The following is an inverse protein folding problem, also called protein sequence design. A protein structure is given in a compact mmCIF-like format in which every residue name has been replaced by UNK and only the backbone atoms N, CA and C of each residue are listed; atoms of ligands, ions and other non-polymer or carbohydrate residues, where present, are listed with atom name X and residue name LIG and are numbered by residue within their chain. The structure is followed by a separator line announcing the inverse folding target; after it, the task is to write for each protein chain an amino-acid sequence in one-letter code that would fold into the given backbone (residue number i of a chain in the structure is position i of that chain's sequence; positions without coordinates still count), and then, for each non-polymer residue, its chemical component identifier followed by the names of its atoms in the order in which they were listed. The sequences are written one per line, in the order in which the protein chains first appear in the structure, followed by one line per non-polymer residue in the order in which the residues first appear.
data_IF_993548428950
#
_entry.id   IF_993548428950
#
_cell.length_a   1.000
_cell.length_b   1.000
_cell.length_c   1.000
_cell.angle_alpha   90.00
_cell.angle_beta   90.00
_cell.angle_gamma   90.00
#
_symmetry.space_group_name_H-M   'P 1'
#
loop_
_entity.id
_entity.type
_entity.pdbx_description
1 polymer ?
#
# COMPACT_ATOMS: atom_id res chain seq x y z
N UNK A 1 -8.40 13.98 8.38
CA UNK A 1 -8.45 12.80 7.28
C UNK A 1 -9.62 12.36 6.38
N UNK A 2 -9.07 11.90 4.91
CA UNK A 2 -9.84 11.87 3.77
C UNK A 2 -11.20 10.74 4.22
N UNK A 3 -12.12 11.36 4.08
CA UNK A 3 -13.63 10.45 4.29
C UNK A 3 -13.75 8.97 3.22
N UNK A 4 -12.17 8.75 2.42
CA UNK A 4 -12.77 7.88 1.36
C UNK A 4 -10.90 7.27 1.05
N UNK A 5 -10.66 6.37 2.04
CA UNK A 5 -8.84 6.05 1.50
C UNK A 5 -9.04 4.45 1.75
N UNK A 6 -8.63 3.77 1.21
CA UNK A 6 -8.00 2.58 0.66
C UNK A 6 -7.12 2.16 0.75
N UNK A 7 -5.89 1.67 1.93
CA UNK A 7 -4.79 1.55 2.11
C UNK A 7 -4.39 -0.28 1.54
N UNK A 8 -3.42 -0.07 0.43
CA UNK A 8 -2.76 -1.59 -0.29
C UNK A 8 -1.34 -1.87 0.73
N UNK A 9 -1.51 -2.64 0.63
CA UNK A 9 -0.07 -3.50 1.38
C UNK A 9 -0.04 -5.06 1.28
N UNK A 10 1.83 -4.98 0.97
CA UNK A 10 2.22 -6.65 1.12
C UNK A 10 2.13 -7.19 2.48
N UNK A 11 1.99 -8.30 2.43
CA UNK A 11 2.06 -9.50 3.55
C UNK A 11 3.29 -9.59 3.81
N UNK A 12 4.41 -8.89 4.39
CA UNK A 12 5.27 -9.30 5.06
C UNK A 12 6.39 -8.55 6.35
N UNK A 13 7.24 -8.98 6.81
CA UNK A 13 7.24 -9.18 8.50
C UNK A 13 7.46 -7.53 8.84
N UNK A 14 8.72 -6.78 7.62
CA UNK A 14 9.07 -5.41 8.01
C UNK A 14 8.06 -4.39 8.06
N UNK A 15 6.84 -5.01 7.81
CA UNK A 15 5.52 -3.83 8.11
C UNK A 15 4.84 -4.67 9.39
N UNK A 16 4.00 -3.22 9.65
CA UNK A 16 3.76 -2.20 9.04
C UNK A 16 4.49 -0.75 9.46
N UNK A 17 4.73 -0.02 8.84
CA UNK A 17 6.05 1.40 8.69
C UNK A 17 5.52 2.05 8.32
N UNK A 18 5.64 3.50 8.62
CA UNK A 18 5.13 4.37 8.01
C UNK A 18 6.24 5.51 7.92
N UNK A 19 7.34 5.07 7.22
CA UNK A 19 8.77 6.08 7.52
C UNK A 19 9.18 6.16 6.40
N UNK A 20 9.58 7.11 5.91
CA UNK A 20 10.17 7.88 4.73
C UNK A 20 11.23 6.93 3.91
N UNK A 21 11.88 6.81 4.85
CA UNK A 21 13.33 5.55 4.94
C UNK A 21 13.19 4.00 5.62
N UNK A 22 13.35 3.37 4.31
CA UNK A 22 13.28 1.98 5.38
C UNK A 22 14.57 1.38 6.27
N UNK A 23 13.82 1.30 7.18
CA UNK A 23 15.09 0.69 8.57
C UNK A 23 16.29 0.05 7.77
N UNK A 24 15.74 -0.66 6.84
CA UNK A 24 16.56 -2.00 6.58
C UNK A 24 17.11 -1.85 5.57
N UNK A 25 16.99 -0.62 4.37
CA UNK A 25 17.42 0.28 3.13
C UNK A 25 16.66 -1.02 1.93
N UNK A 26 16.25 -2.27 1.98
CA UNK A 26 15.17 -2.39 0.89
C UNK A 26 14.52 -2.20 0.58
N UNK A 27 13.68 -1.25 1.00
CA UNK A 27 11.81 -1.06 0.02
C UNK A 27 11.25 -2.52 -0.41
N UNK A 28 11.48 -3.13 -0.13
CA UNK A 28 10.76 -4.71 -0.31
C UNK A 28 9.07 -4.19 0.02
N UNK A 29 8.65 -4.11 0.98
CA UNK A 29 7.37 -3.58 1.03
C UNK A 29 6.82 -2.38 -0.36
N UNK A 30 7.88 -1.73 -1.06
CA UNK A 30 6.85 -1.27 -2.46
C UNK A 30 7.45 -2.07 -3.25
N UNK A 31 8.41 -2.57 -3.72
CA UNK A 31 9.14 -3.43 -4.75
C UNK A 31 8.37 -4.66 -4.75
N UNK A 32 7.97 -5.46 -3.74
CA UNK A 32 7.12 -6.20 -3.99
C UNK A 32 5.86 -5.83 -4.16
N UNK A 33 5.25 -4.77 -4.09
CA UNK A 33 4.00 -4.58 -4.26
C UNK A 33 3.10 -4.42 -5.67
N UNK A 34 2.20 -5.64 -5.66
CA UNK A 34 1.82 -5.85 -7.17
C UNK A 34 0.75 -4.80 -7.84
N UNK A 35 1.42 -4.56 -9.06
CA UNK A 35 0.51 -3.33 -9.33
C UNK A 35 -1.31 -3.61 -9.43
N UNK A 36 -0.98 -4.69 -9.62
CA UNK A 36 -2.66 -5.86 -9.63
C UNK A 36 -3.77 -5.38 -8.64
N UNK A 37 -2.96 -5.19 -7.39
CA UNK A 37 -3.46 -4.64 -6.24
C UNK A 37 -3.90 -3.19 -5.74
N UNK A 38 -2.73 -2.70 -6.60
CA UNK A 38 -3.01 -0.64 -6.58
C UNK A 38 -4.55 -0.71 -7.13
N UNK A 39 -4.35 -0.81 -8.29
CA UNK A 39 -5.17 -0.85 -9.54
C UNK A 39 -6.72 -1.60 -9.15
N UNK A 40 -6.60 -2.35 -8.32
CA UNK A 40 -7.88 -2.96 -7.84
C UNK A 40 -8.51 -2.33 -6.80
N UNK A 41 -8.01 -1.52 -5.65
CA UNK A 41 -7.83 -0.76 -4.70
C UNK A 41 -8.53 0.72 -5.28
N UNK A 42 -7.92 1.07 -6.35
CA UNK A 42 -8.51 2.45 -7.39
C UNK A 42 -9.59 2.25 -7.39
N UNK A 43 -10.06 0.77 -8.18
CA UNK A 43 -11.50 0.43 -8.69
C UNK A 43 -12.60 0.52 -7.32
N UNK A 44 -11.85 0.06 -6.40
CA UNK A 44 -13.16 -0.55 -4.95
C UNK A 44 -13.30 1.72 -5.01
N UNK A 45 -12.50 2.39 -4.93
CA UNK A 45 -12.77 3.69 -4.31
C UNK A 45 -13.52 4.65 -5.54
N UNK A 46 -13.30 4.01 -6.44
CA UNK A 46 -14.30 4.53 -7.70
C UNK A 46 -15.94 4.24 -7.86
N UNK A 47 -15.92 2.94 -7.22
CA UNK A 47 -17.45 2.37 -6.96
C UNK A 47 -17.75 3.07 -5.77
N UNK A 48 -17.52 3.49 -4.77
CA UNK A 48 -17.88 3.82 -3.47
C UNK A 48 -18.74 5.28 -3.80
N UNK A 49 -19.86 5.03 -4.41
CA UNK A 49 -21.00 6.41 -4.39
C UNK A 49 -21.25 7.49 -3.33
#
# INVERSE_FOLDING_TARGET
LADRVEIVHTDIECRPCFKRTCKFGHLKCLIDLPPEQVVAACKKLEQSH
#
